data_IF_631991110848
#
_entry.id   IF_631991110848
#
_cell.length_a   1.000
_cell.length_b   1.000
_cell.length_c   1.000
_cell.angle_alpha   90.00
_cell.angle_beta   90.00
_cell.angle_gamma   90.00
#
_symmetry.space_group_name_H-M   'P 1'
#
loop_
_entity.id
_entity.type
_entity.pdbx_description
1 polymer ?
#
# COMPACT_ATOMS: atom_id res chain seq x y z
N UNK A 1 -9.07 -11.47 -21.23
CA UNK A 1 -8.92 -11.56 -20.28
C UNK A 1 -7.33 -12.54 -19.70
N UNK A 2 -6.39 -12.09 -19.60
CA UNK A 2 -4.45 -13.12 -19.75
C UNK A 2 -4.42 -13.70 -18.26
N UNK A 3 -4.30 -14.29 -17.58
CA UNK A 3 -3.73 -14.48 -16.69
C UNK A 3 -2.28 -14.42 -16.75
N UNK A 4 -1.22 -13.56 -16.18
CA UNK A 4 0.20 -13.77 -16.41
C UNK A 4 0.55 -14.60 -15.40
N UNK A 5 1.70 -15.83 -15.75
CA UNK A 5 2.47 -16.89 -15.02
C UNK A 5 3.87 -16.49 -15.61
N UNK A 6 4.76 -17.11 -15.13
CA UNK A 6 6.38 -16.72 -14.73
C UNK A 6 6.81 -15.73 -14.51
N UNK A 7 8.08 -15.94 -14.23
CA UNK A 7 9.14 -14.66 -13.57
C UNK A 7 9.23 -13.64 -14.42
N UNK A 8 9.38 -14.12 -15.74
CA UNK A 8 10.22 -13.10 -16.95
C UNK A 8 9.13 -12.64 -17.45
N UNK A 9 7.39 -12.91 -17.67
CA UNK A 9 6.30 -12.33 -17.83
C UNK A 9 6.06 -11.28 -17.46
N UNK A 10 6.27 -11.29 -15.23
CA UNK A 10 5.90 -10.52 -14.59
C UNK A 10 6.86 -9.64 -14.50
N UNK A 11 8.21 -10.04 -15.02
CA UNK A 11 9.03 -8.89 -14.68
C UNK A 11 9.30 -7.93 -16.23
N UNK A 12 8.71 -8.80 -17.19
CA UNK A 12 8.47 -7.17 -18.25
C UNK A 12 7.06 -6.62 -18.07
N UNK A 13 5.86 -7.44 -17.59
CA UNK A 13 5.49 -6.25 -16.23
C UNK A 13 5.75 -5.28 -15.57
N UNK A 14 6.32 -5.50 -14.63
CA UNK A 14 7.19 -4.67 -13.59
C UNK A 14 7.82 -3.86 -14.57
N UNK A 15 8.58 -3.89 -15.75
CA UNK A 15 9.10 -3.03 -16.64
C UNK A 15 8.54 -1.98 -17.05
N UNK A 16 7.15 -2.59 -17.66
CA UNK A 16 6.35 -1.74 -18.07
C UNK A 16 5.57 -0.97 -17.35
N UNK A 17 4.81 -1.49 -15.86
CA UNK A 17 4.37 -0.83 -15.32
C UNK A 17 5.40 0.17 -14.89
N UNK A 18 7.18 0.70 -15.12
CA UNK A 18 7.80 1.47 -14.32
C UNK A 18 7.77 2.63 -15.13
N UNK A 19 7.27 2.57 -16.19
CA UNK A 19 7.14 3.67 -17.13
C UNK A 19 5.93 4.44 -16.96
N UNK A 20 5.17 4.34 -16.32
CA UNK A 20 3.54 5.03 -15.94
C UNK A 20 3.87 5.21 -14.51
N UNK A 21 5.17 5.24 -13.79
CA UNK A 21 4.61 5.98 -12.68
C UNK A 21 4.94 7.71 -12.42
N UNK A 22 4.09 8.16 -11.30
CA UNK A 22 3.30 7.36 -10.86
C UNK A 22 1.97 7.12 -10.83
N UNK A 23 1.59 6.91 -11.94
CA UNK A 23 0.29 6.65 -12.23
C UNK A 23 -0.47 4.86 -11.75
N UNK A 24 1.00 4.46 -12.03
CA UNK A 24 0.85 2.70 -12.09
C UNK A 24 1.38 2.53 -11.02
N UNK A 25 1.72 3.13 -9.75
CA UNK A 25 2.80 3.19 -8.61
C UNK A 25 2.12 2.10 -7.56
N UNK A 26 0.85 1.67 -7.43
CA UNK A 26 0.02 0.49 -6.78
C UNK A 26 0.53 -0.54 -7.19
N UNK A 27 0.17 -1.06 -8.74
CA UNK A 27 0.44 -2.08 -8.98
C UNK A 27 1.53 -2.32 -9.34
N UNK A 28 2.79 -1.46 -9.73
CA UNK A 28 4.35 -1.68 -9.66
C UNK A 28 4.50 -2.31 -8.36
N UNK A 29 4.43 -1.55 -7.56
CA UNK A 29 4.74 -2.09 -6.29
C UNK A 29 4.20 -3.41 -5.82
N UNK A 30 2.79 -3.65 -5.86
CA UNK A 30 2.43 -5.34 -6.07
C UNK A 30 2.86 -6.09 -7.00
N UNK A 31 3.54 -6.07 -8.29
CA UNK A 31 4.17 -6.65 -9.24
C UNK A 31 5.59 -7.04 -8.21
N UNK A 32 6.33 -5.78 -8.17
CA UNK A 32 7.40 -6.05 -7.57
C UNK A 32 7.52 -7.05 -6.53
N UNK A 33 6.35 -7.00 -5.54
CA UNK A 33 6.83 -8.48 -3.94
C UNK A 33 6.19 -9.67 -5.05
N UNK A 34 5.65 -9.57 -6.13
CA UNK A 34 5.29 -10.76 -6.29
C UNK A 34 6.80 -11.53 -7.30
N UNK A 35 7.30 -10.54 -7.91
CA UNK A 35 8.69 -11.26 -8.05
C UNK A 35 9.38 -11.59 -7.05
N UNK A 36 9.52 -11.25 -5.79
CA UNK A 36 9.94 -11.89 -4.88
C UNK A 36 9.33 -13.13 -3.96
N UNK A 37 8.72 -14.00 -4.42
CA UNK A 37 8.44 -14.98 -4.27
C UNK A 37 6.60 -15.20 -3.82
N UNK A 38 5.82 -13.61 -4.08
CA UNK A 38 4.80 -13.58 -4.27
C UNK A 38 4.15 -14.33 -2.67
N UNK A 39 4.39 -13.43 -1.48
CA UNK A 39 3.59 -13.92 -0.05
C UNK A 39 1.91 -14.27 -0.20
N UNK A 40 1.86 -13.11 -0.63
CA UNK A 40 0.50 -13.15 -0.48
C UNK A 40 -0.94 -14.11 -1.31
N UNK A 41 0.00 -14.71 -2.42
CA UNK A 41 -0.49 -15.54 -3.56
C UNK A 41 -1.42 -14.67 -4.31
N UNK A 42 -0.90 -13.80 -4.85
CA UNK A 42 -1.60 -12.97 -5.60
C UNK A 42 -1.08 -13.17 -7.43
N UNK A 43 -2.12 -12.91 -8.22
CA UNK A 43 -2.36 -12.98 -9.80
C UNK A 43 -2.47 -11.90 -10.54
N UNK A 44 -1.58 -11.73 -11.46
CA UNK A 44 -1.94 -10.74 -12.62
C UNK A 44 -2.72 -11.19 -14.02
N UNK A 45 -4.01 -10.01 -14.01
CA UNK A 45 -4.85 -10.12 -15.31
C UNK A 45 -4.72 -9.31 -16.12
N UNK A 46 -4.65 -9.10 -17.22
CA UNK A 46 -4.34 -7.81 -18.23
C UNK A 46 -5.83 -8.51 -19.32
N UNK A 47 -6.00 -7.00 -19.71
CA UNK A 47 -6.80 -7.10 -21.15
C UNK A 47 -6.13 -8.31 -22.07
N UNK A 48 -5.17 -7.66 -22.64
CA UNK A 48 -4.33 -8.32 -24.03
C UNK A 48 -2.88 -8.30 -23.28
N UNK A 49 -2.04 -8.74 -24.01
CA UNK A 49 -0.54 -9.21 -24.08
C UNK A 49 0.59 -9.12 -24.85
N UNK A 50 1.18 -8.78 -24.82
CA UNK A 50 2.06 -7.88 -24.25
C UNK A 50 1.51 -6.36 -24.45
N UNK A 51 0.81 -6.22 -24.58
CA UNK A 51 0.34 -4.55 -25.17
C UNK A 51 -0.60 -4.35 -23.95
N UNK A 52 -0.90 -5.08 -22.95
CA UNK A 52 -2.25 -4.74 -22.21
C UNK A 52 -2.47 -3.38 -22.13
N UNK A 53 -3.99 -3.03 -21.91
CA UNK A 53 -4.51 -1.60 -21.82
C UNK A 53 -4.63 -1.46 -20.51
N UNK A 54 -5.41 -2.35 -19.39
CA UNK A 54 -5.70 -2.58 -18.13
C UNK A 54 -5.25 -3.77 -17.50
N UNK A 55 -4.52 -3.61 -16.26
CA UNK A 55 -3.82 -4.83 -15.55
C UNK A 55 -4.92 -5.01 -14.34
N UNK A 56 -4.99 -5.66 -13.88
CA UNK A 56 -5.79 -6.54 -12.62
C UNK A 56 -4.77 -7.10 -11.60
N UNK A 57 -4.41 -6.27 -10.36
CA UNK A 57 -3.64 -7.50 -9.41
C UNK A 57 -4.50 -8.29 -8.42
N UNK A 58 -5.40 -9.39 -8.13
CA UNK A 58 -5.90 -10.05 -7.55
C UNK A 58 -5.26 -10.75 -6.43
N UNK A 59 -5.80 -11.73 -5.48
CA UNK A 59 -5.55 -12.35 -4.95
C UNK A 59 -5.78 -14.25 -5.80
N UNK A 60 -5.36 -15.06 -5.63
CA UNK A 60 -6.07 -16.09 -6.07
C UNK A 60 -6.79 -16.47 -5.61
N UNK A 61 -8.33 -17.29 -6.62
CA UNK A 61 -9.52 -17.51 -5.68
C UNK A 61 -9.61 -18.58 -4.75
N UNK A 62 -8.21 -19.47 -4.34
CA UNK A 62 -8.25 -19.84 -3.56
C UNK A 62 -7.93 -19.53 -1.75
N UNK A 63 -7.71 -18.15 -2.11
CA UNK A 63 -7.55 -16.95 -0.85
C UNK A 63 -8.79 -17.01 -1.04
N UNK A 64 -9.95 -15.99 -2.02
CA UNK A 64 -11.54 -15.35 -1.69
C UNK A 64 -11.71 -16.01 -0.71
N UNK A 65 -11.91 -16.82 0.46
CA UNK A 65 -13.09 -17.90 0.86
C UNK A 65 -13.84 -16.80 1.58
N UNK A 66 -13.91 -15.89 1.96
CA UNK A 66 -14.62 -15.39 3.09
C UNK A 66 -15.27 -14.12 1.98
N UNK A 67 -16.55 -13.97 1.67
CA UNK A 67 -17.09 -13.30 0.69
C UNK A 67 -17.05 -11.53 1.58
N UNK A 68 -16.99 -11.40 3.00
CA UNK A 68 -16.94 -9.91 3.24
C UNK A 68 -16.22 -9.63 3.65
N UNK A 69 -14.51 -10.41 3.35
CA UNK A 69 -13.12 -9.81 4.05
C UNK A 69 -12.35 -9.00 3.00
N UNK A 70 -13.01 -7.86 2.81
CA UNK A 70 -12.56 -6.69 2.12
C UNK A 70 -10.96 -6.38 1.78
N UNK A 71 -10.52 -6.78 3.17
CA UNK A 71 -8.90 -7.04 3.23
C UNK A 71 -8.14 -8.04 2.46
N UNK A 72 -8.51 -9.19 2.55
CA UNK A 72 -8.58 -9.91 1.48
C UNK A 72 -8.98 -10.19 0.09
N UNK A 73 -9.59 -9.67 -0.03
CA UNK A 73 -10.99 -9.39 -1.64
C UNK A 73 -10.58 -7.98 -2.17
N UNK A 74 -9.08 -7.96 -2.04
CA UNK A 74 -8.19 -6.62 -2.90
C UNK A 74 -8.08 -6.74 -3.96
N UNK A 75 -8.22 -5.62 -5.25
CA UNK A 75 -8.41 -5.53 -6.64
C UNK A 75 -7.02 -4.26 -6.74
N UNK A 76 -5.71 -4.64 -7.21
CA UNK A 76 -5.11 -3.13 -7.42
C UNK A 76 -5.42 -2.86 -9.19
N UNK A 77 -5.35 -1.68 -9.32
CA UNK A 77 -6.27 -1.56 -11.10
C UNK A 77 -5.18 -0.71 -11.60
N UNK A 78 -4.51 -0.91 -12.70
CA UNK A 78 -4.12 0.32 -13.39
C UNK A 78 -4.74 -0.05 -14.89
N UNK A 79 -4.74 1.05 -15.61
CA UNK A 79 -4.92 1.39 -16.83
C UNK A 79 -4.68 2.28 -17.56
N UNK A 80 -3.57 1.90 -19.21
CA UNK A 80 -3.48 3.00 -19.87
C UNK A 80 -4.65 4.15 -20.32
N UNK A 81 -5.44 3.35 -20.30
CA UNK A 81 -7.19 4.34 -20.82
C UNK A 81 -8.17 3.55 -20.29
N UNK A 82 -8.57 4.34 -18.93
CA UNK A 82 -9.56 4.25 -18.07
C UNK A 82 -10.90 4.02 -18.63
N UNK A 83 -11.36 4.48 -19.78
CA UNK A 83 -12.93 4.76 -20.29
C UNK A 83 -12.71 3.47 -20.82
N UNK A 84 -12.38 2.65 -21.18
CA UNK A 84 -11.76 1.51 -22.18
C UNK A 84 -12.02 -0.03 -21.01
N UNK A 85 -11.43 0.33 -19.56
CA UNK A 85 -11.31 -0.82 -18.54
C UNK A 85 -12.37 -1.08 -18.51
N UNK A 86 -13.85 -0.61 -18.52
CA UNK A 86 -15.04 -0.55 -17.70
C UNK A 86 -15.34 -2.06 -18.14
N UNK A 87 -15.53 -2.94 -19.10
CA UNK A 87 -16.03 -3.90 -19.41
C UNK A 87 -15.08 -5.40 -19.20
N UNK A 88 -13.93 -4.94 -19.01
CA UNK A 88 -12.91 -6.18 -18.53
C UNK A 88 -13.05 -6.30 -17.08
N UNK A 89 -12.92 -5.29 -16.39
CA UNK A 89 -13.36 -4.72 -14.68
C UNK A 89 -14.42 -5.89 -14.82
N UNK A 90 -15.18 -5.60 -15.24
CA UNK A 90 -17.18 -5.90 -15.40
C UNK A 90 -16.91 -7.61 -15.06
N UNK A 91 -15.94 -8.20 -15.72
CA UNK A 91 -16.32 -9.57 -15.77
C UNK A 91 -16.07 -10.43 -14.67
N UNK A 92 -17.04 -11.32 -14.36
CA UNK A 92 -16.64 -11.88 -12.93
C UNK A 92 -15.55 -12.57 -12.99
N UNK A 93 -14.83 -13.40 -14.57
CA UNK A 93 -13.25 -13.99 -13.96
C UNK A 93 -11.91 -12.64 -13.37
N UNK A 94 -12.47 -11.76 -13.61
CA UNK A 94 -11.42 -10.81 -13.27
C UNK A 94 -11.98 -10.01 -11.83
N UNK A 95 -12.81 -9.35 -11.35
CA UNK A 95 -13.91 -8.89 -10.73
C UNK A 95 -14.58 -9.67 -9.91
N UNK A 96 -14.64 -10.23 -8.88
CA UNK A 96 -15.71 -11.18 -8.25
C UNK A 96 -16.77 -10.39 -7.58
N UNK A 97 -17.93 -9.38 -8.22
CA UNK A 97 -18.47 -8.53 -7.69
C UNK A 97 -19.42 -9.11 -6.67
N UNK A 98 -19.36 -10.48 -6.27
CA UNK A 98 -20.70 -11.26 -5.43
C UNK A 98 -19.91 -11.25 -4.31
N UNK A 99 -19.21 -10.10 -3.88
CA UNK A 99 -17.83 -10.23 -2.54
C UNK A 99 -18.44 -8.95 -2.00
N UNK A 100 -18.16 -8.54 -0.58
CA UNK A 100 -16.88 -6.96 -0.39
C UNK A 100 -15.59 -7.38 -0.48
N UNK A 101 -15.49 -6.14 -1.41
CA UNK A 101 -14.04 -6.02 -1.79
C UNK A 101 -13.60 -4.79 -1.77
N UNK A 102 -12.63 -4.67 -1.91
CA UNK A 102 -11.61 -3.31 -2.19
C UNK A 102 -11.07 -2.99 -3.68
N UNK A 103 -11.27 -2.32 -4.16
CA UNK A 103 -10.04 -1.80 -5.34
C UNK A 103 -9.33 -0.23 -5.13
N UNK A 104 -7.95 -0.43 -5.47
CA UNK A 104 -7.08 0.54 -5.38
C UNK A 104 -6.54 0.86 -6.36
N UNK A 105 -5.97 2.28 -6.58
CA UNK A 105 -5.37 3.00 -7.85
C UNK A 105 -5.06 4.13 -7.59
N UNK A 106 -3.64 4.23 -8.52
CA UNK A 106 -3.43 6.04 -8.44
C UNK A 106 -3.81 6.74 -9.25
N UNK A 107 -4.88 6.25 -9.89
CA UNK A 107 -5.62 7.11 -11.26
C UNK A 107 -7.30 7.15 -10.84
N UNK A 108 -7.27 8.73 -10.16
CA UNK A 108 -8.36 9.33 -9.91
C UNK A 108 -9.80 9.09 -10.86
N UNK A 109 -9.51 9.26 -11.99
CA UNK A 109 -10.10 8.73 -13.35
C UNK A 109 -10.62 7.27 -13.34
N UNK A 110 -10.28 6.78 -12.66
CA UNK A 110 -11.55 4.98 -12.55
C UNK A 110 -12.53 5.56 -11.71
N UNK A 111 -12.88 6.21 -11.26
CA UNK A 111 -13.93 6.40 -10.09
C UNK A 111 -15.29 6.36 -11.20
N UNK A 112 -15.63 6.73 -12.12
CA UNK A 112 -16.54 7.12 -12.64
C UNK A 112 -17.10 5.43 -13.30
N UNK A 113 -15.92 4.65 -13.57
CA UNK A 113 -16.22 3.24 -14.10
C UNK A 113 -16.53 2.55 -13.20
N UNK A 114 -15.89 2.62 -11.97
CA UNK A 114 -15.98 1.94 -10.42
C UNK A 114 -17.58 2.21 -9.99
N UNK A 115 -18.06 3.24 -10.13
CA UNK A 115 -19.27 3.65 -10.02
C UNK A 115 -20.45 3.04 -10.91
N UNK A 116 -19.86 3.56 -12.10
CA UNK A 116 -21.32 2.72 -13.24
C UNK A 116 -21.24 1.32 -13.44
N UNK A 117 -19.75 -0.04 -12.83
CA UNK A 117 -19.65 -1.00 -12.26
C UNK A 117 -20.56 -1.14 -11.30
N UNK A 118 -20.81 -0.57 -10.15
CA UNK A 118 -21.30 -1.03 -9.04
C UNK A 118 -22.71 -0.71 -9.33
N UNK A 119 -22.94 0.50 -10.08
CA UNK A 119 -24.96 0.04 -10.46
C UNK A 119 -24.97 -1.19 -10.99
N UNK A 120 -23.72 -1.31 -12.35
CA UNK A 120 -24.48 -2.94 -12.94
C UNK A 120 -24.90 -3.63 -12.29
N UNK A 121 -24.02 -4.07 -11.30
CA UNK A 121 -23.68 -5.07 -10.51
C UNK A 121 -24.20 -5.15 -8.98
N UNK A 122 -25.63 -3.65 -8.98
CA UNK A 122 -26.74 -3.71 -8.02
C UNK A 122 -26.04 -3.63 -6.63
N UNK A 123 -24.36 -2.87 -6.67
CA UNK A 123 -23.90 -2.49 -5.18
C UNK A 123 -23.40 -1.39 -4.93
N UNK A 124 -23.16 -1.00 -3.56
CA UNK A 124 -23.05 0.51 -3.14
C UNK A 124 -21.31 0.21 -2.82
N UNK A 125 -21.09 1.50 -3.28
CA UNK A 125 -19.64 2.08 -3.60
C UNK A 125 -19.10 3.26 -2.80
N UNK A 126 -18.04 2.90 -1.83
CA UNK A 126 -17.51 4.28 -1.32
C UNK A 126 -16.45 4.81 -1.34
N UNK A 127 -15.75 5.19 -2.45
CA UNK A 127 -14.55 6.15 -2.51
C UNK A 127 -13.74 6.68 -1.27
N UNK A 128 -12.73 6.56 -0.86
CA UNK A 128 -11.93 7.59 0.07
C UNK A 128 -10.95 7.70 -0.84
N UNK A 129 -10.39 8.76 -0.79
CA UNK A 129 -8.95 9.53 -1.77
C UNK A 129 -8.23 10.45 -0.40
N UNK A 130 -6.84 9.78 -0.54
CA UNK A 130 -5.91 10.15 -0.04
C UNK A 130 -4.56 10.84 -0.67
N UNK A 131 -3.49 12.04 0.11
CA UNK A 131 -2.62 12.05 -0.34
C UNK A 131 -1.64 11.28 -0.60
N UNK A 132 -1.15 10.90 -1.65
CA UNK A 132 -0.06 10.16 -1.96
C UNK A 132 1.52 10.59 -2.40
N UNK A 133 2.30 9.77 -1.48
CA UNK A 133 3.85 10.63 -1.39
C UNK A 133 4.93 9.25 -1.67
N UNK A 134 5.66 9.42 -2.35
CA UNK A 134 6.58 8.63 -2.83
C UNK A 134 7.90 8.63 -1.78
N UNK A 135 8.90 7.89 -1.07
CA UNK A 135 10.29 8.03 -0.60
C UNK A 135 10.70 8.76 -1.48
N UNK A 136 11.74 9.87 -1.00
CA UNK A 136 12.82 10.11 -1.53
C UNK A 136 13.88 9.32 -2.27
N UNK A 137 14.48 8.55 -1.36
CA UNK A 137 15.30 7.27 -1.88
C UNK A 137 14.41 6.79 -3.29
N UNK A 138 13.32 6.12 -2.49
CA UNK A 138 12.29 5.25 -4.38
C UNK A 138 12.30 6.96 -5.57
N UNK A 139 11.80 7.51 -5.16
CA UNK A 139 11.66 8.41 -6.21
C UNK A 139 12.92 8.88 -6.94
N UNK A 140 13.95 8.84 -6.20
CA UNK A 140 15.62 9.06 -6.93
C UNK A 140 15.81 8.21 -7.87
N UNK A 141 15.59 6.98 -7.49
CA UNK A 141 15.72 5.00 -7.73
C UNK A 141 14.95 5.33 -9.48
N UNK A 142 13.18 5.44 -8.93
CA UNK A 142 12.56 5.08 -9.89
C UNK A 142 11.51 6.01 -10.82
N UNK A 143 11.95 7.35 -10.59
CA UNK A 143 11.15 8.47 -10.79
C UNK A 143 12.21 9.74 -10.91
N UNK A 144 12.92 10.08 -11.16
CA UNK A 144 13.67 11.27 -11.63
C UNK A 144 13.13 12.13 -11.85
N UNK A 145 11.84 12.26 -12.61
CA UNK A 145 11.11 13.09 -12.87
C UNK A 145 10.74 13.88 -12.25
N UNK A 146 10.11 13.39 -11.24
CA UNK A 146 9.22 13.64 -9.92
C UNK A 146 10.30 14.84 -8.91
N UNK A 147 11.58 14.96 -9.10
CA UNK A 147 12.41 15.49 -8.27
C UNK A 147 12.61 17.24 -8.83
N UNK A 148 12.51 17.97 -8.07
CA UNK A 148 12.77 19.20 -8.45
C UNK A 148 13.93 19.41 -7.10
N UNK A 149 15.06 20.74 -8.38
CA UNK A 149 16.78 20.65 -8.42
C UNK A 149 16.55 21.32 -6.81
N UNK A 150 16.63 20.44 -5.79
CA UNK A 150 17.56 21.01 -4.54
C UNK A 150 17.40 19.96 -3.52
N UNK A 151 18.28 18.55 -3.95
CA UNK A 151 18.84 17.63 -2.67
C UNK A 151 19.65 17.90 -1.54
N UNK A 152 18.65 18.61 -0.55
CA UNK A 152 19.37 18.52 0.71
C UNK A 152 18.98 17.07 1.79
N UNK A 153 20.16 16.06 1.92
CA UNK A 153 19.62 14.76 2.75
C UNK A 153 19.25 15.01 3.60
N UNK A 154 18.49 14.16 4.19
CA UNK A 154 18.05 14.34 5.21
C UNK A 154 18.76 13.75 6.47
N UNK A 155 19.05 15.00 7.46
CA UNK A 155 20.59 14.74 8.31
C UNK A 155 20.03 13.70 9.37
N UNK A 156 21.12 12.69 9.10
CA UNK A 156 20.08 11.18 10.34
C UNK A 156 20.60 11.87 11.14
N UNK A 157 21.56 12.50 11.43
CA UNK A 157 21.73 12.76 13.27
C UNK A 157 20.74 13.27 13.80
N UNK A 158 19.62 14.41 13.57
CA UNK A 158 19.29 14.95 14.03
C UNK A 158 18.30 13.81 14.50
N UNK A 159 17.67 12.67 13.91
CA UNK A 159 16.83 11.58 14.78
C UNK A 159 17.49 10.54 15.64
N UNK A 160 18.82 10.41 15.48
CA UNK A 160 19.09 9.59 16.70
C UNK A 160 18.71 9.83 18.06
N UNK A 161 18.61 11.00 18.50
CA UNK A 161 18.97 11.97 19.61
C UNK A 161 17.85 11.37 20.81
N UNK A 162 16.28 10.72 20.10
CA UNK A 162 15.04 10.39 20.99
C UNK A 162 15.65 9.26 21.91
N UNK A 163 15.30 9.31 23.08
CA UNK A 163 15.60 8.67 24.66
C UNK A 163 15.71 7.24 24.34
N UNK A 164 16.94 6.56 23.93
CA UNK A 164 17.51 5.18 23.49
C UNK A 164 17.59 4.90 25.21
N UNK A 165 17.74 5.49 26.14
CA UNK A 165 17.40 4.66 27.61
C UNK A 165 16.44 4.08 28.16
N UNK A 166 15.19 4.41 27.19
CA UNK A 166 14.30 3.80 27.91
C UNK A 166 13.46 2.96 26.40
N UNK A 167 13.25 3.50 25.27
CA UNK A 167 12.81 3.05 24.68
C UNK A 167 14.04 2.44 24.01
N UNK A 168 13.54 0.53 23.48
CA UNK A 168 14.09 -0.30 22.93
C UNK A 168 13.55 -0.39 21.21
N UNK A 169 14.48 -0.07 20.17
CA UNK A 169 14.48 -0.69 18.85
C UNK A 169 14.45 -2.31 18.86
N UNK A 170 13.04 -2.47 18.29
CA UNK A 170 12.65 -4.09 17.55
C UNK A 170 11.89 -4.28 16.50
N UNK A 171 11.30 -5.70 16.35
CA UNK A 171 10.13 -5.92 15.47
C UNK A 171 9.08 -6.47 16.25
N UNK A 172 7.85 -6.24 15.56
CA UNK A 172 6.49 -6.87 15.84
C UNK A 172 6.54 -8.27 15.64
N UNK A 173 6.12 -8.99 16.67
CA UNK A 173 5.33 -10.32 16.86
C UNK A 173 4.00 -10.51 16.33
N UNK A 174 3.73 -11.30 15.67
CA UNK A 174 2.49 -11.56 15.24
C UNK A 174 1.03 -11.07 16.67
N UNK A 175 1.64 -11.57 17.83
CA UNK A 175 0.41 -11.33 18.91
C UNK A 175 0.30 -9.84 19.13
N UNK A 176 1.17 -8.91 18.72
CA UNK A 176 1.48 -7.57 18.39
C UNK A 176 -0.04 -6.93 17.30
N UNK A 177 -0.63 -7.87 16.32
CA UNK A 177 -1.19 -7.56 15.83
C UNK A 177 -2.81 -7.07 16.16
N UNK A 178 -3.37 -7.51 17.36
CA UNK A 178 -4.33 -6.97 17.73
C UNK A 178 -4.38 -5.11 17.93
N UNK A 179 -3.31 -5.04 18.78
CA UNK A 179 -2.41 -3.63 19.14
C UNK A 179 -2.55 -2.83 18.22
N UNK A 180 -1.69 -3.00 17.09
CA UNK A 180 -1.93 -2.48 15.51
C UNK A 180 -3.66 -2.22 14.52
N UNK A 181 -4.03 -3.50 15.43
CA UNK A 181 -6.00 -3.26 14.47
C UNK A 181 -6.71 -2.46 15.43
N UNK A 182 -6.14 -1.99 16.68
CA UNK A 182 -6.73 -0.88 16.95
C UNK A 182 -7.00 0.32 16.85
N UNK A 183 -5.78 0.92 16.38
CA UNK A 183 -5.26 2.08 16.38
C UNK A 183 -5.45 2.37 15.15
N UNK A 184 -4.86 1.45 13.99
CA UNK A 184 -5.34 1.86 12.24
C UNK A 184 -6.91 2.07 11.77
N UNK A 185 -6.82 3.04 10.88
CA UNK A 185 -7.87 3.72 10.79
C UNK A 185 -8.91 2.43 10.09
N UNK A 186 -8.20 2.09 9.26
CA UNK A 186 -8.67 0.83 8.52
C UNK A 186 -8.88 -0.46 9.46
N UNK A 187 -8.61 -0.77 10.18
CA UNK A 187 -9.11 -1.69 11.03
C UNK A 187 -10.33 -1.58 11.91
N UNK A 188 -9.80 -2.72 13.76
CA UNK A 188 -11.02 -2.81 14.31
C UNK A 188 -11.97 -3.98 14.26
N UNK A 189 -11.65 -4.73 13.50
CA UNK A 189 -12.53 -6.02 13.69
C UNK A 189 -11.65 -7.53 13.09
N UNK A 190 -11.91 -8.73 13.09
CA UNK A 190 -11.00 -9.78 13.22
C UNK A 190 -10.28 -9.58 11.79
N UNK A 191 -10.90 -9.66 10.77
CA UNK A 191 -10.50 -9.76 8.83
C UNK A 191 -9.38 -8.76 9.05
N UNK A 192 -9.60 -7.61 9.79
CA UNK A 192 -8.13 -6.62 9.22
C UNK A 192 -6.88 -7.17 10.35
N UNK A 193 -7.43 -7.94 11.53
CA UNK A 193 -6.45 -8.27 12.81
C UNK A 193 -5.66 -9.44 11.56
N UNK A 194 -6.48 -10.25 10.78
CA UNK A 194 -5.60 -11.55 10.27
C UNK A 194 -4.62 -10.98 9.10
N UNK A 195 -5.13 -9.90 8.69
CA UNK A 195 -4.48 -9.41 7.44
C UNK A 195 -3.41 -8.80 7.96
N UNK A 196 -3.46 -7.78 8.99
CA UNK A 196 -2.09 -7.49 9.88
C UNK A 196 -0.92 -8.31 10.15
N UNK A 197 -1.83 -9.61 10.39
CA UNK A 197 -0.88 -10.67 11.29
C UNK A 197 0.03 -11.09 10.13
N UNK A 198 -0.34 -11.03 8.95
CA UNK A 198 -0.07 -11.91 7.33
C UNK A 198 1.07 -10.88 7.10
N UNK A 199 0.58 -9.86 7.42
CA UNK A 199 1.39 -8.32 7.36
C UNK A 199 2.97 -8.49 7.94
N UNK A 200 2.59 -8.69 8.94
CA UNK A 200 3.45 -9.03 10.44
C UNK A 200 4.69 -10.09 9.94
N UNK A 201 4.02 -11.17 9.54
CA UNK A 201 5.29 -12.54 9.66
C UNK A 201 5.79 -12.42 8.22
N UNK A 202 5.26 -11.61 7.07
CA UNK A 202 5.45 -11.95 5.69
C UNK A 202 7.11 -10.60 5.41
N UNK A 203 6.36 -9.40 6.06
CA UNK A 203 7.71 -8.20 5.72
C UNK A 203 8.21 -7.44 7.08
N UNK A 204 9.63 -6.97 6.65
CA UNK A 204 10.12 -6.49 7.68
C UNK A 204 9.19 -5.41 8.29
N UNK A 205 8.80 -5.02 9.68
CA UNK A 205 8.31 -4.42 10.58
C UNK A 205 9.14 -3.94 11.60
N UNK A 206 9.36 -2.49 12.08
CA UNK A 206 9.87 -2.04 13.33
C UNK A 206 8.54 -1.51 14.02
N UNK A 207 9.22 -1.82 15.57
CA UNK A 207 8.78 -1.24 16.57
C UNK A 207 10.00 -0.28 17.85
N UNK A 208 8.94 0.91 18.58
CA UNK A 208 9.91 1.02 19.92
C UNK A 208 8.86 0.64 21.10
N UNK A 209 9.87 -0.29 21.59
CA UNK A 209 9.06 -1.35 22.76
C UNK A 209 9.55 -0.13 24.46
N UNK A 210 8.22 -0.20 24.94
CA UNK A 210 8.24 0.47 26.16
C UNK A 210 8.89 0.03 26.88
N UNK A 211 8.97 0.77 28.48
CA UNK A 211 9.32 -0.19 29.88
C UNK A 211 8.51 -1.84 30.05
N UNK A 212 7.39 -1.51 29.89
CA UNK A 212 6.62 -2.67 30.14
C UNK A 212 7.09 -3.82 28.83
N UNK A 213 7.97 -3.52 28.14
CA UNK A 213 8.27 -4.71 26.43
C UNK A 213 7.48 -4.99 25.43
N UNK A 214 6.27 -3.64 25.31
CA UNK A 214 5.02 -3.61 24.70
C UNK A 214 5.45 -2.70 23.67
N UNK A 215 5.32 -2.70 22.53
CA UNK A 215 5.37 -1.69 21.58
C UNK A 215 3.96 -0.34 21.67
N UNK A 216 5.09 0.49 21.60
CA UNK A 216 4.29 1.93 21.72
C UNK A 216 4.54 2.85 20.61
N UNK A 217 5.32 2.37 19.70
CA UNK A 217 5.48 3.36 17.85
C UNK A 217 5.56 2.27 17.33
N UNK A 218 4.87 1.85 16.04
CA UNK A 218 5.61 0.43 14.54
C UNK A 218 4.98 1.07 13.82
N UNK A 219 5.76 0.42 12.64
CA UNK A 219 5.56 1.17 11.32
C UNK A 219 6.22 -0.46 10.47
N UNK A 220 4.83 -0.49 9.79
CA UNK A 220 4.46 -2.11 8.58
C UNK A 220 4.45 -1.52 7.21
N UNK A 221 4.35 -2.21 6.67
CA UNK A 221 3.69 -2.46 4.98
C UNK A 221 2.78 -3.62 4.68
N UNK A 222 2.54 -3.56 3.81
CA UNK A 222 1.79 -4.36 3.09
C UNK A 222 2.05 -4.78 1.68
N UNK A 223 1.30 -6.06 0.81
CA UNK A 223 2.08 -6.54 -0.02
C UNK A 223 1.93 -5.54 -1.51
N UNK A 224 1.78 -4.86 -1.48
CA UNK A 224 1.80 -3.62 -1.82
C UNK A 224 2.48 -2.68 -3.00
N UNK A 225 3.46 -3.14 -1.30
CA UNK A 225 5.27 -1.97 -0.63
C UNK A 225 4.79 -0.97 -0.06
N UNK A 226 3.52 -0.83 0.35
CA UNK A 226 2.90 0.93 1.07
C UNK A 226 3.53 0.39 2.45
N UNK A 227 4.03 1.66 2.83
CA UNK A 227 4.53 2.11 4.00
C UNK A 227 3.24 1.58 4.89
N UNK A 228 2.50 1.42 5.53
CA UNK A 228 0.89 1.80 6.02
C UNK A 228 0.67 1.21 7.43
N UNK A 229 -0.36 1.42 8.22
CA UNK A 229 -0.62 1.14 9.19
C UNK A 229 0.53 1.29 10.56
N UNK A 230 0.81 2.50 10.40
CA UNK A 230 2.04 3.33 11.53
C UNK A 230 1.20 3.70 11.95
N UNK A 231 1.55 3.38 13.65
CA UNK A 231 1.02 4.38 14.85
C UNK A 231 2.20 4.94 15.88
N UNK A 232 1.72 5.06 17.06
CA UNK A 232 2.09 5.61 18.29
C UNK A 232 0.74 5.51 19.19
N UNK A 233 0.82 5.21 20.36
CA UNK A 233 -0.13 4.86 21.19
C UNK A 233 -0.78 6.69 22.06
N UNK A 234 -1.30 6.61 22.32
CA UNK A 234 -1.71 8.64 22.83
C UNK A 234 -0.81 8.73 23.69
N UNK A 235 -0.35 7.84 25.24
CA UNK A 235 0.58 8.77 25.87
C UNK A 235 1.98 8.57 25.17
N UNK A 236 2.60 7.93 24.25
CA UNK A 236 3.76 8.56 23.83
C UNK A 236 3.50 9.26 22.42
N UNK A 237 2.86 9.72 21.86
CA UNK A 237 2.37 10.74 20.94
C UNK A 237 3.44 12.33 20.81
N UNK A 238 3.45 12.87 20.12
CA UNK A 238 4.06 14.48 20.57
C UNK A 238 5.57 13.93 20.51
N UNK A 239 6.40 13.16 20.89
CA UNK A 239 7.75 12.68 21.47
C UNK A 239 8.79 12.28 20.28
N UNK A 240 8.34 12.64 18.49
CA UNK A 240 8.86 12.44 17.51
C UNK A 240 9.41 10.61 17.42
N UNK A 241 8.57 10.27 18.06
CA UNK A 241 9.12 8.40 18.10
C UNK A 241 8.62 7.80 16.28
N UNK A 242 7.51 8.04 16.30
CA UNK A 242 6.88 7.66 14.62
C UNK A 242 8.11 8.53 13.51
N UNK A 243 8.47 9.59 13.29
CA UNK A 243 9.56 10.07 12.76
C UNK A 243 10.87 9.24 12.80
N UNK A 244 11.17 8.69 13.73
CA UNK A 244 12.28 8.08 14.21
C UNK A 244 12.18 6.56 13.41
N UNK A 245 10.85 5.90 13.79
CA UNK A 245 10.60 4.71 13.52
C UNK A 245 10.86 4.82 11.95
N UNK A 246 9.80 5.81 11.66
CA UNK A 246 10.23 5.70 9.90
C UNK A 246 11.29 5.87 9.18
N UNK A 247 12.08 7.14 9.67
CA UNK A 247 13.56 6.84 8.89
C UNK A 247 13.96 5.58 9.12
N UNK A 248 14.33 4.78 10.36
CA UNK A 248 14.51 3.40 10.39
C UNK A 248 14.45 2.38 9.43
N UNK A 249 13.18 2.50 9.35
CA UNK A 249 12.54 1.59 8.24
C UNK A 249 12.81 1.96 7.07
N UNK A 250 13.03 3.32 6.16
CA UNK A 250 13.01 3.13 4.95
C UNK A 250 14.66 3.18 5.19
N UNK A 251 15.48 3.51 5.66
CA UNK A 251 17.14 3.34 5.51
C UNK A 251 16.93 1.34 5.71
N UNK A 252 16.42 0.63 6.22
CA UNK A 252 15.95 -0.98 6.06
C UNK A 252 15.33 -1.20 4.87
N UNK A 253 14.85 -0.47 4.38
CA UNK A 253 14.04 -1.18 3.13
C UNK A 253 14.19 -0.77 2.29
N UNK A 254 15.30 0.48 2.26
CA UNK A 254 16.32 0.64 0.67
C UNK A 254 16.97 -0.22 0.31
N UNK A 255 17.66 -0.82 1.29
CA UNK A 255 19.02 -1.79 1.62
C UNK A 255 18.38 -2.94 0.62
N UNK A 256 17.00 -3.54 0.63
CA UNK A 256 16.52 -4.02 -0.25
C UNK A 256 15.20 -3.56 -1.48
N UNK A 257 16.07 -2.67 -1.84
CA UNK A 257 15.42 -2.52 -3.01
C UNK A 257 13.68 -2.26 -3.29
N UNK A 258 13.17 -1.75 -1.80
CA UNK A 258 11.84 -1.78 -2.18
C UNK A 258 11.33 -0.70 -2.94
N UNK A 259 10.37 -0.23 -3.23
CA UNK A 259 9.36 0.73 -3.85
C UNK A 259 8.76 1.59 -2.96
N UNK A 260 9.29 1.64 -2.31
CA UNK A 260 8.32 2.38 -0.76
C UNK A 260 7.49 3.66 -1.20
N UNK A 261 6.36 3.79 -0.60
CA UNK A 261 5.76 4.98 -0.85
C UNK A 261 4.46 4.95 0.48
N UNK A 262 3.14 5.99 0.59
CA UNK A 262 2.42 5.72 1.66
C UNK A 262 1.77 6.77 0.95
N UNK A 263 0.13 6.51 1.70
CA UNK A 263 -1.20 7.07 1.46
C UNK A 263 -0.89 7.93 2.82
N UNK A 264 -1.76 9.49 3.05
CA UNK A 264 -2.03 9.95 4.55
C UNK A 264 -3.30 11.09 3.88
N UNK A 265 -4.26 10.50 4.87
CA UNK A 265 -5.45 10.77 4.87
C UNK A 265 -5.69 12.38 4.75
N UNK A 266 -6.46 13.28 4.16
CA UNK A 266 -6.45 14.50 4.03
C UNK A 266 -6.79 15.32 5.05
N UNK A 267 -7.28 15.25 6.30
CA UNK A 267 -7.19 15.81 7.81
C UNK A 267 -6.08 14.66 8.66
N UNK A 268 -5.31 13.98 8.33
CA UNK A 268 -4.24 14.11 8.64
C UNK A 268 -3.10 15.08 8.63
N UNK A 269 -3.50 16.16 9.52
CA UNK A 269 -2.27 16.67 9.02
C UNK A 269 -1.08 16.30 9.93
N UNK A 270 -1.08 15.65 11.14
CA UNK A 270 0.33 15.13 11.63
C UNK A 270 1.38 14.73 10.51
N UNK A 271 0.43 13.12 9.55
CA UNK A 271 1.36 12.61 8.86
C UNK A 271 1.83 13.32 7.79
N UNK A 272 0.92 14.81 7.37
CA UNK A 272 1.63 15.52 6.44
C UNK A 272 2.90 16.47 6.79
N UNK A 273 2.63 17.02 7.67
CA UNK A 273 4.32 17.43 7.92
C UNK A 273 5.24 16.48 8.43
N UNK A 274 4.60 15.16 8.51
CA UNK A 274 6.00 14.26 9.13
C UNK A 274 6.51 13.76 7.99
N UNK A 275 5.49 13.87 6.21
CA UNK A 275 6.18 13.33 5.13
C UNK A 275 7.04 14.56 4.61
N UNK A 276 6.38 15.61 4.61
CA UNK A 276 7.13 16.97 4.23
C UNK A 276 8.79 17.05 5.21
N UNK A 277 8.74 17.06 6.78
CA UNK A 277 9.92 16.47 7.03
C UNK A 277 10.57 16.14 6.75
N UNK A 278 10.14 14.73 6.49
CA UNK A 278 11.14 13.57 5.95
C UNK A 278 11.73 13.68 4.44
N UNK A 279 10.99 14.91 3.55
CA UNK A 279 11.00 15.39 2.30
C UNK A 279 10.80 14.25 1.43
N UNK A 280 9.83 13.46 2.06
CA UNK A 280 8.71 12.74 0.58
C UNK A 280 8.46 13.47 -0.32
N UNK A 281 8.45 12.92 -1.27
CA UNK A 281 7.50 13.40 -2.34
C UNK A 281 5.69 13.19 -2.78
N UNK A 282 5.51 14.43 -2.78
CA UNK A 282 4.16 14.80 -2.27
C UNK A 282 3.40 14.35 -3.91
N UNK A 283 3.16 13.10 -4.79
CA UNK A 283 2.73 13.18 -6.18
C UNK A 283 1.48 13.48 -6.50
N UNK A 284 1.47 13.99 -7.48
CA UNK A 284 0.16 14.73 -8.58
C UNK A 284 -1.04 13.57 -8.44
N UNK A 285 -0.97 12.70 -8.53
CA UNK A 285 -1.73 11.84 -8.19
C UNK A 285 -2.25 11.08 -6.71
N UNK A 286 -4.02 11.20 -6.75
CA UNK A 286 -3.95 10.39 -5.56
C UNK A 286 -3.77 8.86 -5.32
N UNK A 287 -3.98 8.90 -3.68
CA UNK A 287 -4.15 7.55 -3.91
C UNK A 287 -5.88 6.91 -3.91
N UNK A 288 -6.45 5.99 -4.58
CA UNK A 288 -7.76 5.98 -3.85
C UNK A 288 -8.38 4.49 -3.70
N UNK A 289 -9.35 4.35 -2.55
CA UNK A 289 -9.67 3.26 -2.80
C UNK A 289 -11.77 2.93 -2.83
N UNK A 290 -11.80 2.22 -3.38
CA UNK A 290 -13.50 1.77 -3.31
C UNK A 290 -13.73 1.04 -2.64
N UNK A 291 -14.68 0.53 -1.78
CA UNK A 291 -15.48 -0.13 -0.97
C UNK A 291 -16.38 -0.78 -1.20
N UNK A 292 -16.74 -1.38 -2.04
CA UNK A 292 -18.16 -2.16 -2.75
C UNK A 292 -18.90 -2.88 -1.67
N UNK A 293 -19.83 -2.95 -1.66
CA UNK A 293 -20.95 -3.99 -0.95
C UNK A 293 -21.65 -4.58 -1.46
N UNK A 294 -21.96 -5.92 -2.48
CA UNK A 294 -23.29 -5.96 -3.27
C UNK A 294 -24.61 -5.82 -2.37
N UNK A 295 -25.91 -5.67 -2.86
CA UNK A 295 -26.83 -5.86 -2.02
C UNK A 295 -27.18 -7.19 -2.04
#
# INVERSE_FOLDING_TARGET
MFPLQGAQVLQMLEKSLRKSLPTSLKVYGTVFHMNQGNPFKLQALVDRWPDFNTVVIRPQEQEMTDDLDHYTNTYQVYSKDPKKCQEFLGLPEVINWKQHLQIQSSQSSLDDVIKNLAAIKLGKVKRTQCFLYMVSETAKKLATSLLDAKNVSPNGDKYKSIHQKVLKLSSLDPTHAALVNKFWHFGGNERSQRFIERCIRTFPTFCLLGPEGTPVSWALMDQTGELRMAGTIPEYRAQGLITYLIYVQVQALDKLGFPMYSHVDRANHIMQKLNFKLQNISVSCDWNQWNFVPL
#
